data_IF_306183505442
#
_entry.id   IF_306183505442
#
_cell.length_a   1.000
_cell.length_b   1.000
_cell.length_c   1.000
_cell.angle_alpha   90.00
_cell.angle_beta   90.00
_cell.angle_gamma   90.00
#
_symmetry.space_group_name_H-M   'P 1'
#
loop_
_entity.id
_entity.type
_entity.pdbx_description
1 polymer ?
#
# COMPACT_ATOMS: atom_id res chain seq x y z
N UNK A 1 -6.20 8.08 18.83
CA UNK A 1 -5.41 7.23 20.01
C UNK A 1 -4.87 6.13 19.12
N UNK A 2 -3.29 6.60 19.41
CA UNK A 2 -2.41 5.53 19.30
C UNK A 2 -2.74 4.22 20.00
N UNK A 3 -2.67 2.87 18.79
CA UNK A 3 -2.79 1.82 19.68
C UNK A 3 -0.82 1.16 19.85
N UNK A 4 -1.11 1.26 21.04
CA UNK A 4 0.47 0.79 21.82
C UNK A 4 0.29 -1.09 22.17
N UNK A 5 1.07 -1.68 20.92
CA UNK A 5 0.76 -3.39 21.61
C UNK A 5 1.51 -3.54 22.60
N UNK A 6 1.45 -4.41 23.45
CA UNK A 6 2.99 -4.77 24.34
C UNK A 6 3.69 -5.86 23.92
N UNK A 7 4.68 -5.34 24.79
CA UNK A 7 6.11 -6.13 24.10
C UNK A 7 6.25 -7.20 23.74
N UNK A 8 5.57 -8.38 23.94
CA UNK A 8 5.72 -9.52 23.53
C UNK A 8 5.19 -9.67 21.62
N UNK A 9 3.93 -8.54 21.48
CA UNK A 9 3.38 -8.53 20.54
C UNK A 9 3.61 -8.07 19.48
N UNK A 10 4.86 -7.18 20.00
CA UNK A 10 5.30 -6.34 18.71
C UNK A 10 6.40 -7.01 17.66
N UNK A 11 5.48 -6.66 16.50
CA UNK A 11 6.22 -7.80 15.16
C UNK A 11 7.73 -6.92 14.97
N UNK A 12 8.93 -7.69 15.53
CA UNK A 12 10.10 -7.37 15.35
C UNK A 12 11.00 -7.76 14.12
N UNK A 13 9.62 -8.95 13.51
CA UNK A 13 10.96 -9.29 12.51
C UNK A 13 9.72 -9.19 11.09
N UNK A 14 10.30 -9.27 10.07
CA UNK A 14 9.73 -8.94 8.75
C UNK A 14 8.63 -9.73 8.12
N UNK A 15 9.26 -10.91 8.69
CA UNK A 15 7.92 -12.61 8.72
C UNK A 15 6.39 -12.37 9.50
N UNK A 16 6.91 -11.36 10.43
CA UNK A 16 5.58 -11.10 11.75
C UNK A 16 5.16 -9.70 11.11
N UNK A 17 5.89 -8.62 10.39
CA UNK A 17 5.45 -7.73 9.98
C UNK A 17 4.17 -8.17 8.57
N UNK A 18 4.93 -8.86 8.07
CA UNK A 18 4.28 -9.54 6.43
C UNK A 18 3.18 -10.35 6.81
N UNK A 19 3.07 -10.78 8.38
CA UNK A 19 1.92 -11.93 8.73
C UNK A 19 0.48 -11.03 9.09
N UNK A 20 0.96 -9.88 9.58
CA UNK A 20 -0.02 -9.04 10.06
C UNK A 20 -0.42 -7.40 9.23
N UNK A 21 0.72 -7.00 8.22
CA UNK A 21 0.25 -6.24 7.64
C UNK A 21 0.47 -6.54 6.08
N UNK A 22 -0.13 -6.40 4.84
CA UNK A 22 0.17 -6.78 3.94
C UNK A 22 0.26 -5.44 2.93
N UNK A 23 0.51 -5.02 2.23
CA UNK A 23 0.61 -3.72 1.26
C UNK A 23 0.40 -4.26 -0.23
N UNK A 24 -0.33 -5.60 -0.40
CA UNK A 24 -0.73 -6.14 -1.44
C UNK A 24 -2.19 -6.46 -1.95
N UNK A 25 -2.43 -6.12 -3.22
CA UNK A 25 -3.91 -5.81 -3.88
C UNK A 25 -4.52 -7.48 -3.25
N UNK A 26 -5.42 -8.05 -2.72
CA UNK A 26 -5.97 -9.30 -2.62
C UNK A 26 -6.41 -9.30 -3.98
N UNK A 27 -6.22 -10.99 -4.63
CA UNK A 27 -6.84 -11.37 -5.37
C UNK A 27 -8.02 -11.37 -5.55
N UNK A 28 -8.64 -10.60 -6.90
CA UNK A 28 -10.48 -10.89 -6.83
C UNK A 28 -10.95 -12.34 -6.78
N UNK A 29 -10.19 -13.44 -7.39
CA UNK A 29 -10.88 -14.91 -7.58
C UNK A 29 -10.59 -15.62 -6.15
N UNK A 30 -9.80 -14.74 -5.37
CA UNK A 30 -8.80 -15.62 -3.83
C UNK A 30 -9.89 -14.79 -2.96
N UNK A 31 -10.15 -13.90 -3.00
CA UNK A 31 -11.10 -13.10 -1.53
C UNK A 31 -11.84 -11.72 -2.33
N UNK A 32 -12.87 -12.16 -3.21
CA UNK A 32 -13.73 -10.92 -3.83
C UNK A 32 -13.97 -10.01 -2.66
N UNK A 33 -14.76 -10.28 -1.70
CA UNK A 33 -15.49 -9.39 -0.39
C UNK A 33 -13.89 -8.32 0.08
N UNK A 34 -13.02 -8.99 0.56
CA UNK A 34 -11.59 -8.48 0.50
C UNK A 34 -11.17 -7.51 -0.25
N UNK A 35 -11.16 -7.79 -1.71
CA UNK A 35 -10.31 -7.26 -2.47
C UNK A 35 -11.51 -5.89 -3.31
N UNK A 36 -12.79 -5.60 -2.63
CA UNK A 36 -14.01 -4.78 -3.00
C UNK A 36 -13.61 -4.22 -1.84
N UNK A 37 -13.14 -4.50 -0.42
CA UNK A 37 -12.99 -3.16 0.48
C UNK A 37 -12.20 -2.69 0.40
N UNK A 38 -10.77 -3.39 0.08
CA UNK A 38 -9.56 -2.82 -0.64
C UNK A 38 -9.11 -1.60 -1.74
N UNK A 39 -9.94 -2.04 -2.57
CA UNK A 39 -10.00 -1.42 -3.99
C UNK A 39 -10.73 -0.11 -3.61
N UNK A 40 -11.91 0.14 -2.98
CA UNK A 40 -12.53 0.64 -2.00
C UNK A 40 -12.09 1.82 -1.18
N UNK A 41 -11.49 1.34 -0.04
CA UNK A 41 -10.99 2.32 0.91
C UNK A 41 -9.49 2.44 1.01
N UNK A 42 -8.58 1.41 0.73
CA UNK A 42 -7.32 1.27 1.28
C UNK A 42 -6.30 1.48 -0.14
N UNK A 43 -6.69 1.37 -1.23
CA UNK A 43 -5.75 2.27 -2.32
C UNK A 43 -5.47 3.28 -2.34
N UNK A 44 -4.60 4.20 -2.58
CA UNK A 44 -4.42 5.36 -2.95
C UNK A 44 -5.03 5.78 -4.46
N UNK A 45 -5.34 6.58 -4.83
CA UNK A 45 -6.06 6.93 -5.70
C UNK A 45 -5.53 7.52 -6.71
N UNK A 46 -6.11 7.73 -8.13
CA UNK A 46 -4.77 8.03 -9.41
C UNK A 46 -4.41 9.88 -8.46
N UNK A 47 -3.77 10.37 -8.71
CA UNK A 47 -2.81 11.28 -8.14
C UNK A 47 -1.39 11.57 -9.05
N UNK A 48 -0.56 12.55 -8.90
CA UNK A 48 0.14 13.25 -9.83
C UNK A 48 0.14 13.51 -11.21
N UNK A 49 1.01 12.84 -12.32
CA UNK A 49 0.40 12.72 -13.60
C UNK A 49 -1.18 12.22 -14.05
N UNK A 50 -1.31 11.21 -12.81
CA UNK A 50 -2.75 11.12 -13.59
C UNK A 50 -3.55 11.76 -13.06
N UNK A 51 -3.32 12.33 -12.05
CA UNK A 51 -4.88 13.46 -11.72
C UNK A 51 -4.16 14.21 -10.83
N UNK A 52 -3.88 16.04 -11.47
CA UNK A 52 -3.58 16.81 -11.01
C UNK A 52 -4.27 17.46 -9.80
N UNK A 53 -5.58 17.52 -10.03
CA UNK A 53 -6.14 18.33 -9.07
C UNK A 53 -6.88 17.04 -7.43
N UNK A 54 -5.98 16.14 -7.46
CA UNK A 54 -5.92 15.65 -6.07
C UNK A 54 -5.35 16.19 -5.49
N UNK A 55 -5.68 15.80 -3.98
CA UNK A 55 -4.99 17.20 -2.84
C UNK A 55 -3.30 16.64 -2.19
N UNK A 56 -2.96 15.66 -2.60
CA UNK A 56 -1.59 15.09 -2.56
C UNK A 56 -0.56 15.40 -3.14
N UNK A 57 -1.29 16.03 -4.80
CA UNK A 57 -0.35 16.44 -6.13
C UNK A 57 0.47 17.63 -5.22
N UNK A 58 1.57 17.96 -6.50
CA UNK A 58 2.20 19.07 -5.85
C UNK A 58 3.57 18.90 -6.67
N UNK A 59 3.16 19.83 -7.89
CA UNK A 59 4.15 20.17 -9.37
C UNK A 59 4.23 18.44 -10.10
N UNK A 60 2.69 18.39 -10.27
CA UNK A 60 2.68 16.99 -10.91
C UNK A 60 3.11 15.78 -10.05
N UNK A 61 3.78 15.78 -8.82
CA UNK A 61 4.19 15.19 -8.28
C UNK A 61 3.41 14.24 -6.91
N UNK A 62 3.15 13.48 -6.64
CA UNK A 62 2.35 13.09 -5.19
C UNK A 62 3.43 13.71 -4.14
N UNK A 63 3.07 14.35 -3.19
CA UNK A 63 3.97 14.45 -2.10
C UNK A 63 3.86 13.27 -1.21
N UNK A 64 2.91 12.08 -1.06
CA UNK A 64 3.09 11.05 -0.25
C UNK A 64 4.01 9.68 -1.01
N UNK A 65 4.44 10.24 -2.18
CA UNK A 65 5.34 9.40 -2.55
C UNK A 65 5.03 8.22 -3.12
N UNK A 66 3.50 8.66 -3.88
CA UNK A 66 3.13 7.76 -4.90
C UNK A 66 3.14 7.59 -6.13
N UNK A 67 3.29 6.85 -7.06
CA UNK A 67 3.40 5.10 -6.36
C UNK A 67 5.07 4.38 -5.87
N UNK A 68 4.57 3.82 -5.00
CA UNK A 68 5.67 3.18 -4.24
C UNK A 68 6.21 2.08 -5.23
N UNK A 69 7.46 2.20 -4.83
CA UNK A 69 8.52 1.23 -5.21
C UNK A 69 8.27 -0.47 -4.88
N UNK A 70 8.37 -1.36 -5.75
CA UNK A 70 8.02 -2.54 -6.07
C UNK A 70 9.10 -2.92 -4.72
N UNK A 71 8.65 -4.14 -3.93
CA UNK A 71 9.91 -4.90 -3.08
C UNK A 71 8.95 -5.85 -3.01
N UNK A 72 10.32 -6.86 -2.97
CA UNK A 72 10.19 -8.64 -2.95
C UNK A 72 10.01 -9.07 -1.16
N UNK A 73 10.33 -7.69 -0.36
CA UNK A 73 10.19 -8.33 1.15
C UNK A 73 10.37 -6.85 1.93
N UNK A 74 9.76 -6.77 3.52
CA UNK A 74 9.62 -5.94 3.64
C UNK A 74 11.49 -6.03 4.52
N UNK A 75 11.66 -4.43 4.55
CA UNK A 75 13.28 -4.37 5.16
C UNK A 75 12.62 -2.93 5.98
N UNK A 76 13.27 -2.93 7.00
CA UNK A 76 13.49 -1.91 8.14
C UNK A 76 13.86 -0.57 7.43
N UNK A 77 13.54 0.48 7.88
CA UNK A 77 13.38 1.70 6.31
C UNK A 77 14.04 2.66 7.81
N UNK A 78 14.77 3.86 6.80
CA UNK A 78 15.59 4.69 7.94
C UNK A 78 14.55 5.53 8.70
N UNK A 79 13.59 5.46 8.07
CA UNK A 79 12.68 6.71 9.00
C UNK A 79 11.62 5.79 10.16
N UNK A 80 12.21 4.32 10.48
CA UNK A 80 11.92 3.88 11.48
C UNK A 80 10.44 2.95 11.17
N UNK A 81 9.90 3.38 10.25
CA UNK A 81 8.68 2.56 9.72
C UNK A 81 9.08 1.35 8.46
N UNK A 82 8.69 0.09 8.52
CA UNK A 82 8.79 -0.71 7.91
C UNK A 82 8.47 -0.91 6.31
N UNK A 83 9.56 -0.32 5.55
CA UNK A 83 8.94 -0.67 3.67
C UNK A 83 8.83 -1.56 3.52
N UNK A 84 7.41 -1.65 3.52
CA UNK A 84 6.50 -3.48 3.16
C UNK A 84 6.80 -3.67 1.92
N UNK A 85 6.30 -4.91 1.57
CA UNK A 85 6.59 -6.32 0.64
C UNK A 85 5.45 -5.51 -0.42
N UNK A 86 6.10 -5.19 -1.65
CA UNK A 86 4.84 -4.88 -2.44
C UNK A 86 5.70 -5.69 -3.89
N UNK A 87 4.58 -6.95 -4.32
CA UNK A 87 5.55 -7.53 -5.18
C UNK A 87 4.45 -7.05 -6.79
N UNK A 88 5.47 -7.20 -7.80
CA UNK A 88 4.37 -7.20 -8.83
C UNK A 88 3.13 -7.93 -8.98
N UNK A 89 1.99 -7.82 -9.27
CA UNK A 89 1.02 -8.73 -9.71
C UNK A 89 -0.31 -8.04 -10.24
N UNK A 90 -1.11 -7.93 -10.26
CA UNK A 90 -2.57 -7.76 -10.54
C UNK A 90 -2.76 -6.31 -10.67
N UNK A 91 -3.56 -5.57 -11.79
CA UNK A 91 -3.56 -4.00 -11.38
C UNK A 91 -5.15 -4.16 -11.78
N UNK A 92 -5.72 -3.16 -10.89
CA UNK A 92 -7.14 -2.88 -10.84
C UNK A 92 -7.63 -1.29 -11.46
N UNK A 93 -8.90 -1.39 -11.71
CA UNK A 93 -9.42 0.25 -12.64
C UNK A 93 -9.92 0.86 -11.45
N UNK A 94 -9.69 2.35 -10.88
CA UNK A 94 -9.49 2.45 -9.89
C UNK A 94 -9.92 4.40 -10.89
N UNK A 95 -10.80 5.51 -10.90
CA UNK A 95 -11.87 5.66 -11.55
C UNK A 95 -11.02 5.96 -13.01
N UNK A 96 -11.12 4.85 -13.49
CA UNK A 96 -10.69 4.89 -15.05
C UNK A 96 -9.15 4.88 -15.53
N UNK A 97 -8.48 4.65 -14.17
CA UNK A 97 -6.59 4.64 -14.81
C UNK A 97 -6.69 3.17 -13.96
N UNK A 98 -5.53 2.36 -14.49
CA UNK A 98 -5.04 1.23 -14.07
C UNK A 98 -4.47 1.56 -13.07
N UNK A 99 -4.38 0.89 -11.50
CA UNK A 99 -3.28 1.10 -10.31
C UNK A 99 -2.74 -0.04 -9.87
N UNK A 100 -1.48 -0.19 -10.10
CA UNK A 100 -0.71 -1.65 -9.45
C UNK A 100 -0.41 -1.73 -7.89
N UNK A 101 0.29 -2.91 -7.60
CA UNK A 101 0.34 -2.68 -6.73
C UNK A 101 1.68 -1.94 -5.93
N UNK A 102 2.31 -0.33 -6.67
CA UNK A 102 2.89 0.15 -6.67
C UNK A 102 2.48 1.35 -5.45
#
# INVERSE_FOLDING_TARGET
MPIILHEDYKPRTREMIDKYVSAEIPGKETNPCLSDIVVKHMIHGPCGNLNTHSPCTDAGKCNKQFPKCFRNETNENENGYPAYRRREGDSVVIKGKPVDNR
#
